data_IF_135152427139
#
_entry.id   IF_135152427139
#
_cell.length_a   1.000
_cell.length_b   1.000
_cell.length_c   1.000
_cell.angle_alpha   90.00
_cell.angle_beta   90.00
_cell.angle_gamma   90.00
#
_symmetry.space_group_name_H-M   'P 1'
#
loop_
_entity.id
_entity.type
_entity.pdbx_description
1 polymer ?
#
# COMPACT_ATOMS: atom_id res chain seq x y z
N UNK A 1 0.11 1.12 25.80
CA UNK A 1 0.97 2.07 25.12
C UNK A 1 2.65 1.02 24.77
N UNK A 2 3.26 1.08 25.87
CA UNK A 2 4.44 0.11 25.48
C UNK A 2 4.48 -0.78 24.61
N UNK A 3 3.18 -1.49 24.67
CA UNK A 3 3.20 -2.75 23.50
C UNK A 3 2.95 -2.28 22.05
N UNK A 4 2.72 -1.11 21.75
CA UNK A 4 2.52 -0.58 20.62
C UNK A 4 3.86 -0.06 19.78
N UNK A 5 4.84 1.10 20.57
CA UNK A 5 6.29 0.96 20.58
C UNK A 5 6.89 -0.47 20.10
N UNK A 6 6.77 -1.46 21.05
CA UNK A 6 7.55 -2.47 20.77
C UNK A 6 7.02 -3.19 19.92
N UNK A 7 6.33 -3.41 19.01
CA UNK A 7 5.67 -3.82 17.80
C UNK A 7 6.47 -3.31 16.80
N UNK A 8 7.12 -1.65 16.59
CA UNK A 8 7.22 -0.77 15.77
C UNK A 8 8.76 -1.34 15.47
N UNK A 9 9.53 -1.10 16.70
CA UNK A 9 10.66 -1.37 16.86
C UNK A 9 11.10 -2.75 16.56
N UNK A 10 10.20 -3.77 16.84
CA UNK A 10 10.83 -5.12 16.41
C UNK A 10 10.55 -5.35 15.07
N UNK A 11 9.41 -4.67 14.31
CA UNK A 11 9.71 -4.53 12.82
C UNK A 11 10.47 -3.73 12.05
N UNK A 12 11.18 -2.65 12.61
CA UNK A 12 12.25 -1.66 12.07
C UNK A 12 13.51 -2.29 12.27
N UNK A 13 13.60 -2.89 13.35
CA UNK A 13 15.68 -2.84 13.86
C UNK A 13 15.77 -4.55 14.15
N UNK A 14 14.85 -5.03 14.13
CA UNK A 14 15.01 -6.62 14.36
C UNK A 14 14.66 -7.61 13.57
N UNK A 15 13.27 -7.47 12.63
CA UNK A 15 13.09 -8.07 11.53
C UNK A 15 12.99 -7.47 10.23
N UNK A 16 13.35 -6.14 10.01
CA UNK A 16 13.34 -5.35 9.23
C UNK A 16 13.29 -6.01 7.08
N UNK A 17 14.32 -6.98 7.36
CA UNK A 17 14.88 -7.81 5.87
C UNK A 17 13.95 -9.27 6.18
N UNK A 18 13.40 -9.26 7.18
CA UNK A 18 12.76 -11.03 7.45
C UNK A 18 11.68 -11.39 7.17
N UNK A 19 11.48 -12.01 5.73
CA UNK A 19 10.11 -12.08 4.96
C UNK A 19 10.01 -13.43 5.66
N UNK A 20 10.74 -14.53 6.52
CA UNK A 20 10.93 -15.56 6.90
C UNK A 20 9.56 -15.61 8.19
N UNK A 21 8.94 -16.86 8.66
CA UNK A 21 8.44 -16.85 10.34
C UNK A 21 6.56 -15.94 9.79
N UNK A 22 6.20 -15.61 10.85
CA UNK A 22 4.80 -15.75 10.73
C UNK A 22 4.66 -14.05 11.76
N UNK A 23 4.00 -13.14 11.30
CA UNK A 23 3.55 -11.93 12.58
C UNK A 23 2.24 -11.90 12.70
N UNK A 24 1.70 -11.99 13.97
CA UNK A 24 0.64 -11.56 14.69
C UNK A 24 -0.05 -10.34 14.09
N UNK A 25 -1.60 -10.40 14.08
CA UNK A 25 -1.99 -9.04 13.85
C UNK A 25 -1.13 -8.02 14.80
N UNK A 26 -1.16 -8.08 15.80
CA UNK A 26 -1.23 -6.63 16.58
C UNK A 26 0.29 -6.23 16.43
N UNK A 27 1.22 -6.88 15.17
CA UNK A 27 3.12 -6.47 15.25
C UNK A 27 2.24 -5.90 13.64
N UNK A 28 1.65 -6.30 12.71
CA UNK A 28 1.43 -5.71 11.35
C UNK A 28 0.37 -4.59 11.84
N UNK A 29 -0.51 -4.60 12.34
CA UNK A 29 -1.24 -3.49 12.75
C UNK A 29 -1.08 -1.92 13.34
N UNK A 30 -0.70 -2.56 14.38
CA UNK A 30 0.60 -1.25 15.06
C UNK A 30 1.70 -0.53 13.97
N UNK A 31 2.26 -1.43 13.27
CA UNK A 31 3.27 -0.78 12.16
C UNK A 31 2.73 -0.25 11.18
N UNK A 32 1.33 -0.92 10.57
CA UNK A 32 0.38 -0.04 9.63
C UNK A 32 -0.25 1.20 10.22
N UNK A 33 -0.25 1.51 11.37
CA UNK A 33 -1.26 2.90 12.26
C UNK A 33 0.44 3.44 12.04
N UNK A 34 1.23 3.02 12.93
CA UNK A 34 2.45 4.01 12.50
C UNK A 34 3.22 4.58 11.25
N UNK A 35 2.81 3.81 10.43
CA UNK A 35 3.19 4.63 9.04
C UNK A 35 1.88 5.01 8.38
N UNK A 36 0.97 4.90 8.67
CA UNK A 36 -0.30 6.42 8.57
C UNK A 36 -0.44 7.41 9.30
N UNK A 37 0.39 7.57 10.53
CA UNK A 37 0.42 8.35 11.52
C UNK A 37 1.56 9.28 11.10
N UNK A 38 2.39 8.88 10.06
CA UNK A 38 3.87 9.10 10.45
C UNK A 38 4.16 9.77 8.64
N UNK A 39 2.92 8.79 7.46
CA UNK A 39 2.98 9.67 6.64
C UNK A 39 2.21 10.31 6.01
N UNK A 40 0.78 10.92 6.82
CA UNK A 40 -0.22 11.63 6.29
C UNK A 40 0.32 13.37 6.73
N UNK A 41 0.55 13.63 7.85
CA UNK A 41 0.90 14.59 8.16
C UNK A 41 2.62 15.28 7.30
N UNK A 42 3.48 14.27 6.64
CA UNK A 42 4.84 14.45 5.98
C UNK A 42 4.17 14.56 4.70
N UNK A 43 2.91 13.97 4.00
CA UNK A 43 2.49 14.49 2.62
C UNK A 43 1.51 15.37 2.47
N UNK A 44 1.33 15.79 3.67
CA UNK A 44 0.59 17.57 3.86
C UNK A 44 1.51 18.47 3.95
N UNK A 45 2.40 18.15 4.96
CA UNK A 45 3.75 19.30 4.98
C UNK A 45 4.11 19.20 3.09
N UNK A 46 4.69 18.33 2.80
CA UNK A 46 5.36 18.56 1.32
C UNK A 46 4.77 18.85 0.47
N UNK A 47 3.34 19.03 0.26
CA UNK A 47 2.71 20.03 -0.51
C UNK A 47 2.93 21.86 -0.49
N UNK A 48 3.66 22.08 0.75
CA UNK A 48 3.75 23.43 0.75
C UNK A 48 5.13 23.81 0.59
N UNK A 49 6.07 22.81 0.69
CA UNK A 49 7.39 22.96 0.96
C UNK A 49 8.29 21.72 0.02
N UNK A 50 8.91 21.74 -1.09
CA UNK A 50 9.44 21.73 -2.09
C UNK A 50 10.79 20.37 -1.31
N UNK A 51 11.42 20.94 -0.34
CA UNK A 51 12.22 20.42 0.47
C UNK A 51 11.44 18.74 0.80
N UNK A 52 10.21 19.12 1.59
CA UNK A 52 10.28 18.11 2.29
C UNK A 52 9.20 17.32 1.46
N UNK A 53 9.32 17.17 -0.03
CA UNK A 53 8.91 16.06 -1.01
C UNK A 53 10.02 15.45 -1.27
N UNK A 54 11.28 15.49 -1.04
CA UNK A 54 12.53 14.43 -1.17
C UNK A 54 12.33 14.05 0.42
N UNK A 55 12.17 14.73 1.49
CA UNK A 55 12.53 13.80 2.86
C UNK A 55 11.00 12.87 3.12
N UNK A 56 9.80 12.51 1.95
CA UNK A 56 8.57 12.08 1.58
C UNK A 56 9.00 11.03 1.11
N UNK A 57 10.11 11.04 -0.09
CA UNK A 57 10.41 10.03 -0.82
C UNK A 57 11.34 9.20 -0.44
N UNK A 58 12.61 9.70 0.91
CA UNK A 58 13.40 9.18 1.69
C UNK A 58 12.82 8.30 2.31
N UNK A 59 11.68 8.73 2.98
CA UNK A 59 10.84 8.09 4.21
C UNK A 59 10.18 6.83 3.94
N UNK A 60 9.58 6.40 2.04
CA UNK A 60 9.33 5.67 1.66
C UNK A 60 10.42 4.73 1.06
N UNK A 61 11.29 5.16 1.07
CA UNK A 61 12.85 4.31 0.80
C UNK A 61 12.75 3.27 1.62
N UNK A 62 13.14 4.05 2.96
CA UNK A 62 13.51 3.33 4.27
C UNK A 62 12.18 2.46 4.55
N UNK A 63 10.61 2.80 4.61
CA UNK A 63 10.10 2.28 5.38
C UNK A 63 9.53 1.18 3.84
N UNK A 64 9.77 1.00 2.63
CA UNK A 64 8.99 0.19 1.83
C UNK A 64 9.42 -1.30 2.06
N UNK A 65 10.62 -1.50 2.59
CA UNK A 65 11.18 -3.16 2.61
C UNK A 65 10.72 -3.52 4.07
N UNK A 66 10.93 -3.12 5.28
CA UNK A 66 9.80 -3.22 6.47
C UNK A 66 8.09 -3.63 6.58
N UNK A 67 7.92 -2.51 5.71
CA UNK A 67 6.38 -2.67 5.28
C UNK A 67 6.09 -4.07 4.52
N UNK A 68 6.87 -4.41 3.41
CA UNK A 68 6.98 -5.47 2.89
C UNK A 68 7.09 -6.43 3.73
N UNK A 69 8.09 -6.64 4.30
CA UNK A 69 8.60 -8.01 4.97
C UNK A 69 7.39 -8.36 6.19
N UNK A 70 6.78 -7.24 6.96
CA UNK A 70 5.78 -7.51 7.85
C UNK A 70 4.37 -7.95 7.08
N UNK A 71 4.28 -7.72 6.26
CA UNK A 71 3.25 -7.74 5.16
C UNK A 71 3.26 -9.58 4.48
N UNK A 72 4.27 -9.71 4.37
CA UNK A 72 4.99 -11.21 4.24
C UNK A 72 4.30 -12.50 5.01
N UNK A 73 5.59 -11.53 5.98
CA UNK A 73 5.34 -12.66 7.45
C UNK A 73 3.13 -12.84 8.16
N UNK A 74 2.65 -11.91 7.13
CA UNK A 74 1.09 -11.70 7.85
C UNK A 74 0.76 -12.33 6.86
N UNK A 75 0.77 -12.22 5.64
CA UNK A 75 0.24 -13.51 5.29
C UNK A 75 0.50 -15.01 5.24
N UNK A 76 1.88 -15.25 5.75
CA UNK A 76 2.38 -16.30 6.44
C UNK A 76 1.79 -17.01 7.56
N UNK A 77 1.49 -15.82 8.14
CA UNK A 77 0.30 -16.71 9.40
C UNK A 77 -0.93 -17.05 9.17
N UNK A 78 -1.20 -16.27 7.87
CA UNK A 78 -2.53 -17.11 7.40
C UNK A 78 -2.46 -18.23 6.58
N UNK A 79 -1.37 -18.59 6.48
CA UNK A 79 -0.95 -19.41 5.51
C UNK A 79 -1.19 -19.35 4.27
N UNK A 80 -1.28 -18.04 3.86
CA UNK A 80 -1.01 -17.66 2.14
C UNK A 80 0.14 -17.29 2.19
N UNK A 81 0.78 -17.63 0.49
CA UNK A 81 1.53 -17.26 -0.35
C UNK A 81 2.44 -15.73 -0.04
N UNK A 82 3.37 -15.13 -0.26
CA UNK A 82 3.44 -13.90 -0.65
C UNK A 82 3.13 -13.56 -1.96
N UNK A 83 3.13 -14.38 -2.91
CA UNK A 83 2.87 -14.27 -4.16
C UNK A 83 1.22 -13.74 -4.33
N UNK A 84 0.71 -13.46 -3.25
CA UNK A 84 -0.42 -12.58 -3.32
C UNK A 84 -0.31 -11.13 -3.32
N UNK A 85 1.22 -11.02 -2.92
CA UNK A 85 1.68 -9.02 -2.82
C UNK A 85 1.94 -8.33 -4.98
N UNK A 86 2.36 -10.16 -5.32
CA UNK A 86 2.22 -9.44 -6.74
C UNK A 86 1.37 -9.52 -7.21
N UNK A 87 0.49 -9.79 -7.40
CA UNK A 87 -0.86 -9.57 -7.71
C UNK A 87 -1.25 -8.09 -7.37
N UNK A 88 -0.65 -7.31 -6.72
CA UNK A 88 -0.95 -5.84 -6.76
C UNK A 88 -0.30 -4.95 -8.05
N UNK A 89 0.72 -5.42 -8.03
CA UNK A 89 1.82 -4.26 -9.47
C UNK A 89 1.13 -4.16 -10.46
N UNK A 90 0.23 -5.50 -11.62
CA UNK A 90 -0.73 -5.15 -12.12
C UNK A 90 -1.58 -4.05 -12.28
N UNK A 91 -2.07 -3.83 -10.88
CA UNK A 91 -3.48 -2.50 -11.18
C UNK A 91 -2.99 -0.87 -10.56
N UNK A 92 -1.53 -1.10 -9.59
CA UNK A 92 -0.96 -0.04 -10.01
C UNK A 92 -0.59 0.58 -11.29
N UNK A 93 0.07 -0.05 -12.17
CA UNK A 93 0.52 0.34 -12.87
C UNK A 93 -0.75 0.89 -14.16
N UNK A 94 -1.54 -0.07 -13.97
CA UNK A 94 -3.08 -0.25 -14.80
C UNK A 94 -3.58 1.13 -14.27
N UNK A 95 -3.47 1.81 -13.57
CA UNK A 95 -4.11 3.03 -12.56
C UNK A 95 -3.26 4.36 -12.86
N UNK A 96 -1.64 3.83 -13.16
CA UNK A 96 -0.53 5.21 -13.30
C UNK A 96 -0.41 5.33 -15.05
N UNK A 97 -0.96 4.29 -15.86
CA UNK A 97 -0.79 4.13 -16.84
C UNK A 97 -2.21 4.52 -17.94
N UNK A 98 -3.13 4.53 -16.58
CA UNK A 98 -4.86 5.72 -17.10
C UNK A 98 -4.29 6.96 -17.25
N UNK A 99 -3.25 7.05 -16.20
CA UNK A 99 -3.42 8.62 -15.30
C UNK A 99 -2.29 9.04 -17.15
N UNK A 100 -1.18 8.58 -17.42
CA UNK A 100 -0.52 8.77 -18.49
C UNK A 100 -0.89 9.11 -20.20
N UNK A 101 -2.10 7.70 -19.78
CA UNK A 101 -2.64 7.72 -20.73
C UNK A 101 -3.82 9.15 -21.07
N UNK A 102 -4.86 9.22 -20.26
CA UNK A 102 -5.11 10.71 -20.06
C UNK A 102 -4.44 12.07 -20.03
N UNK A 103 -3.25 11.80 -19.87
CA UNK A 103 -1.96 13.01 -20.68
C UNK A 103 -2.08 13.06 -22.03
N UNK A 104 -1.81 11.78 -22.40
CA UNK A 104 -1.26 11.97 -24.04
C UNK A 104 -2.25 12.21 -24.74
N UNK A 105 -3.81 12.03 -24.26
CA UNK A 105 -5.24 12.65 -24.83
C UNK A 105 -5.42 14.24 -24.70
N UNK A 106 -4.85 14.36 -23.83
CA UNK A 106 -4.74 16.20 -23.37
C UNK A 106 -4.47 16.63 -24.16
N UNK A 107 -5.27 17.73 -25.07
CA UNK A 107 -4.75 18.11 -25.84
C UNK A 107 -4.17 20.05 -25.73
N UNK A 108 -2.68 20.19 -26.36
CA UNK A 108 -1.99 20.60 -25.81
C UNK A 108 -2.15 21.96 -25.80
N UNK A 109 -2.96 22.65 -26.16
CA UNK A 109 -3.25 23.62 -26.12
C UNK A 109 -3.76 24.61 -25.14
N UNK A 110 -2.91 25.96 -24.42
CA UNK A 110 -3.73 26.56 -23.66
C UNK A 110 -4.86 27.26 -24.79
N UNK A 111 -6.12 26.91 -24.28
CA UNK A 111 -7.05 27.39 -24.47
C UNK A 111 -7.79 26.97 -24.01
N UNK A 112 -8.94 27.46 -22.74
CA UNK A 112 -9.61 27.13 -21.52
C UNK A 112 -10.16 25.77 -22.28
N UNK A 113 -10.01 24.54 -21.93
CA UNK A 113 -10.62 23.23 -22.09
C UNK A 113 -12.38 23.30 -22.29
N UNK A 114 -12.75 23.38 -23.44
CA UNK A 114 -13.92 23.16 -23.39
C UNK A 114 -14.51 21.34 -24.14
N UNK A 115 -14.13 20.87 -22.95
CA UNK A 115 -14.34 19.56 -23.07
C UNK A 115 -15.92 19.45 -23.15
N UNK A 116 -15.86 18.57 -24.30
CA UNK A 116 -17.58 18.08 -24.08
C UNK A 116 -18.20 17.44 -22.76
N UNK A 117 -19.81 17.44 -22.86
CA UNK A 117 -19.92 16.70 -21.87
C UNK A 117 -19.96 15.39 -21.69
N UNK A 118 -19.49 15.26 -23.29
CA UNK A 118 -19.11 13.32 -23.18
C UNK A 118 -17.77 13.02 -23.12
N UNK A 119 -16.82 14.06 -23.08
CA UNK A 119 -15.85 13.36 -23.07
C UNK A 119 -15.21 13.47 -21.05
N UNK A 120 -16.12 14.21 -20.68
CA UNK A 120 -16.18 14.37 -19.05
C UNK A 120 -16.90 12.85 -18.76
N UNK A 121 -17.79 12.72 -19.17
CA UNK A 121 -18.16 11.61 -18.81
C UNK A 121 -18.11 10.39 -19.21
N UNK A 122 -17.35 10.48 -20.24
CA UNK A 122 -16.29 9.00 -20.10
C UNK A 122 -14.93 9.06 -19.33
N UNK A 123 -14.69 9.54 -18.75
CA UNK A 123 -12.72 9.95 -18.05
C UNK A 123 -13.55 9.47 -17.11
N UNK A 124 -14.89 10.15 -16.03
CA UNK A 124 -15.63 9.89 -14.91
C UNK A 124 -15.73 8.43 -15.27
N UNK A 125 -16.49 7.72 -16.01
CA UNK A 125 -16.69 6.13 -15.73
C UNK A 125 -15.20 5.35 -15.92
N UNK A 126 -14.13 5.80 -16.55
CA UNK A 126 -12.76 5.26 -16.82
C UNK A 126 -12.14 5.43 -15.70
N UNK A 127 -12.40 6.31 -14.96
CA UNK A 127 -11.26 5.95 -13.68
C UNK A 127 -12.41 5.66 -12.90
N UNK A 128 -13.77 5.85 -12.28
CA UNK A 128 -14.41 4.98 -11.73
C UNK A 128 -14.17 3.45 -11.96
N UNK A 129 -14.53 2.70 -13.08
CA UNK A 129 -13.93 1.66 -13.50
C UNK A 129 -12.93 0.73 -12.96
N UNK A 130 -11.57 2.13 -13.21
CA UNK A 130 -9.98 1.37 -12.80
C UNK A 130 -10.19 1.73 -11.06
N UNK A 131 -11.21 2.26 -10.60
CA UNK A 131 -11.19 2.56 -8.74
C UNK A 131 -11.51 1.10 -8.37
N UNK A 132 -12.72 0.81 -8.74
CA UNK A 132 -13.75 -0.14 -8.87
C UNK A 132 -12.82 -1.95 -8.86
N UNK A 133 -12.25 -1.96 -10.09
CA UNK A 133 -11.34 -3.33 -10.30
C UNK A 133 -10.75 -3.15 -9.26
N UNK A 134 -9.58 -1.89 -9.20
CA UNK A 134 -8.81 -1.93 -8.13
C UNK A 134 -9.42 -2.35 -6.47
N UNK A 135 -10.34 -1.90 -6.11
CA UNK A 135 -10.83 -2.16 -4.93
C UNK A 135 -11.03 -3.62 -4.68
N UNK A 136 -11.62 -4.30 -6.04
CA UNK A 136 -12.06 -5.39 -6.03
C UNK A 136 -10.69 -5.98 -5.69
N UNK A 137 -10.05 -6.08 -6.35
CA UNK A 137 -8.41 -6.66 -6.07
C UNK A 137 -7.80 -6.69 -4.42
N UNK A 138 -7.84 -5.45 -4.00
CA UNK A 138 -7.23 -5.17 -2.62
C UNK A 138 -8.15 -5.57 -1.66
N UNK A 139 -9.54 -6.08 -1.92
CA UNK A 139 -10.66 -7.24 -0.90
C UNK A 139 -9.89 -8.00 -0.53
N UNK A 140 -9.68 -9.44 -1.22
CA UNK A 140 -9.02 -10.47 -0.77
C UNK A 140 -7.73 -10.40 0.27
N UNK A 141 -6.64 -9.55 -0.25
CA UNK A 141 -5.55 -9.00 0.34
C UNK A 141 -5.98 -8.63 1.66
N UNK A 142 -7.05 -7.57 1.42
CA UNK A 142 -7.47 -6.91 3.34
C UNK A 142 -8.07 -7.72 4.04
N UNK A 143 -9.11 -8.93 3.83
CA UNK A 143 -9.44 -9.41 4.24
C UNK A 143 -8.80 -10.68 4.74
N UNK A 144 -7.58 -11.24 4.17
CA UNK A 144 -6.50 -11.76 5.08
C UNK A 144 -5.81 -10.90 6.06
N UNK A 145 -5.19 -10.24 5.71
CA UNK A 145 -5.24 -8.96 6.53
C UNK A 145 -5.87 -9.13 7.92
N UNK A 146 -6.78 -9.00 7.93
CA UNK A 146 -7.61 -8.95 8.95
C UNK A 146 -7.94 -10.75 9.66
N UNK A 147 -8.10 -11.74 9.05
CA UNK A 147 -8.40 -12.54 9.23
C UNK A 147 -7.31 -13.55 10.79
N UNK A 148 -7.65 -13.97 11.36
CA UNK A 148 -7.12 -14.76 12.54
C UNK A 148 -5.74 -15.51 12.31
N UNK A 149 -4.89 -15.38 12.81
CA UNK A 149 -3.43 -16.21 12.40
C UNK A 149 -3.68 -17.63 12.82
N UNK A 150 -3.53 -18.54 12.13
CA UNK A 150 -3.78 -20.30 12.18
C UNK A 150 -3.18 -20.65 13.54
N UNK A 151 -4.43 -21.28 14.35
CA UNK A 151 -3.99 -21.71 15.87
C UNK A 151 -2.67 -22.38 15.80
N UNK A 152 -2.89 -23.60 14.91
CA UNK A 152 -1.95 -24.69 14.43
C UNK A 152 -0.77 -24.25 13.83
N UNK A 153 0.22 -25.00 14.31
CA UNK A 153 1.75 -24.59 13.44
C UNK A 153 1.50 -24.88 11.59
N UNK A 154 1.97 -23.85 10.97
CA UNK A 154 1.76 -24.14 9.23
C UNK A 154 3.05 -23.81 8.48
N UNK A 155 3.19 -24.05 7.46
CA UNK A 155 3.94 -24.49 6.51
C UNK A 155 5.02 -23.27 7.10
N UNK A 156 4.87 -22.41 7.54
CA UNK A 156 6.27 -21.13 8.02
C UNK A 156 6.84 -20.90 9.23
N UNK A 157 5.91 -21.51 10.22
CA UNK A 157 6.62 -22.14 11.43
C UNK A 157 5.40 -22.04 12.35
N UNK A 158 5.89 -22.46 14.00
CA UNK A 158 4.74 -22.13 15.04
C UNK A 158 4.05 -21.18 15.33
N UNK A 159 3.02 -20.98 15.67
CA UNK A 159 2.33 -19.86 16.41
C UNK A 159 2.92 -18.88 17.42
N UNK A 160 3.07 -17.74 17.36
CA UNK A 160 3.75 -16.71 18.25
C UNK A 160 3.01 -15.58 18.77
#
# INVERSE_FOLDING_TARGET
>A
MNDFFNQIRIVLFEKPFDFSGRSPRKEYWSFWLFTQLTFLPLLFLSLRARPLAIFLIIYYLILFIPTLAVTVRRLHDVNKSAFWLIGFAPFALLAYSSLLFLSLIAPDNQTAVQMDILQIFLYSIFIFAIFALTLWWCFPIFMFLVEEGNKEENRYGPNK
#
